data_IF_352710075002
#
_entry.id   IF_352710075002
#
_cell.length_a   1.000
_cell.length_b   1.000
_cell.length_c   1.000
_cell.angle_alpha   90.00
_cell.angle_beta   90.00
_cell.angle_gamma   90.00
#
_symmetry.space_group_name_H-M   'P 1'
#
loop_
_entity.id
_entity.type
_entity.pdbx_description
1 polymer ?
#
# COMPACT_ATOMS: atom_id res chain seq x y z
N UNK A 1 17.18 -17.34 -39.54
CA UNK A 1 16.18 -16.71 -40.56
C UNK A 1 17.62 -17.34 -41.83
N UNK A 2 16.95 -18.32 -43.07
CA UNK A 2 17.43 -18.50 -44.33
C UNK A 2 16.46 -17.77 -44.91
N UNK A 3 17.06 -16.09 -44.91
CA UNK A 3 16.78 -14.68 -45.69
C UNK A 3 18.04 -14.67 -46.70
N UNK A 4 17.46 -13.77 -47.85
CA UNK A 4 18.64 -13.29 -48.19
C UNK A 4 19.10 -11.75 -47.91
N UNK A 5 19.80 -11.05 -47.98
CA UNK A 5 19.87 -10.13 -47.25
C UNK A 5 19.10 -8.72 -48.21
N UNK A 6 18.32 -8.97 -49.16
CA UNK A 6 17.70 -8.57 -50.28
C UNK A 6 16.81 -8.04 -49.00
N UNK A 7 15.66 -9.49 -49.58
CA UNK A 7 14.78 -9.93 -48.68
C UNK A 7 14.92 -9.10 -47.44
N UNK A 8 16.03 -9.35 -46.52
CA UNK A 8 15.58 -8.53 -45.05
C UNK A 8 15.20 -7.48 -45.20
N UNK A 9 16.21 -6.83 -45.92
CA UNK A 9 16.00 -5.21 -46.18
C UNK A 9 14.64 -4.46 -46.44
N UNK A 10 14.51 -5.87 -47.52
CA UNK A 10 12.53 -5.20 -47.71
C UNK A 10 11.58 -5.42 -46.71
N UNK A 11 11.57 -6.50 -46.03
CA UNK A 11 10.84 -6.88 -44.62
C UNK A 11 11.00 -5.59 -43.68
N UNK A 12 12.48 -4.97 -43.16
CA UNK A 12 13.27 -4.37 -42.64
C UNK A 12 12.18 -2.89 -42.94
N UNK A 13 12.58 -2.44 -44.08
CA UNK A 13 11.39 -1.19 -44.47
C UNK A 13 9.87 -1.34 -43.66
N UNK A 14 9.73 -1.84 -44.39
CA UNK A 14 7.88 -2.77 -44.05
C UNK A 14 7.59 -2.27 -42.91
N UNK A 15 8.31 -2.85 -41.77
CA UNK A 15 8.45 -2.39 -40.29
C UNK A 15 8.71 -1.40 -40.14
N UNK A 16 9.59 -0.47 -40.55
CA UNK A 16 9.98 1.23 -40.32
C UNK A 16 9.55 1.83 -40.67
N UNK A 17 8.55 1.95 -42.02
CA UNK A 17 6.67 2.60 -42.76
C UNK A 17 6.18 2.34 -41.92
N UNK A 18 5.26 1.12 -41.38
CA UNK A 18 4.34 0.70 -40.62
C UNK A 18 4.77 1.24 -39.00
N UNK A 19 6.11 1.63 -38.68
CA UNK A 19 6.11 2.38 -37.49
C UNK A 19 6.71 1.39 -36.07
N UNK A 20 6.66 0.25 -36.50
CA UNK A 20 7.08 -1.00 -35.54
C UNK A 20 8.23 -1.29 -35.44
N UNK A 21 9.14 -0.95 -35.93
CA UNK A 21 10.90 -0.94 -36.08
C UNK A 21 11.57 0.46 -36.18
N UNK A 22 11.98 1.22 -35.23
CA UNK A 22 12.92 2.16 -35.79
C UNK A 22 14.58 1.86 -35.50
N UNK A 23 15.34 2.38 -35.98
CA UNK A 23 16.64 1.79 -36.81
C UNK A 23 17.14 3.37 -36.62
N UNK A 24 18.84 2.81 -35.62
CA UNK A 24 19.64 3.99 -35.88
C UNK A 24 20.75 3.17 -36.48
N UNK A 25 22.18 3.90 -37.02
CA UNK A 25 23.11 3.54 -37.55
C UNK A 25 24.22 4.27 -37.64
N UNK A 26 25.37 4.02 -36.97
CA UNK A 26 26.74 4.33 -36.45
C UNK A 26 27.45 3.41 -36.79
N UNK A 27 28.20 3.99 -38.24
CA UNK A 27 29.31 3.08 -39.07
C UNK A 27 28.57 1.96 -39.24
N UNK A 28 29.03 0.49 -39.09
CA UNK A 28 29.13 -0.55 -39.42
C UNK A 28 27.83 -1.39 -38.45
N UNK A 29 27.84 -0.43 -36.86
CA UNK A 29 26.66 -0.70 -35.78
C UNK A 29 25.34 -0.35 -36.47
N UNK A 30 24.63 -1.53 -36.05
CA UNK A 30 22.65 -1.15 -36.22
C UNK A 30 22.25 -1.26 -34.90
N UNK A 31 21.19 -0.06 -34.22
CA UNK A 31 20.83 -0.29 -33.12
C UNK A 31 19.02 -0.36 -33.42
N UNK A 32 18.19 -1.36 -33.23
CA UNK A 32 16.84 -1.72 -33.90
C UNK A 32 15.79 -1.76 -32.67
N UNK A 33 15.04 -0.12 -32.15
CA UNK A 33 13.96 -0.04 -31.07
C UNK A 33 12.74 -0.85 -31.73
N UNK A 34 12.41 -2.24 -31.50
CA UNK A 34 11.10 -2.53 -31.58
C UNK A 34 10.07 -1.66 -30.35
N UNK A 35 8.87 -1.64 -31.64
CA UNK A 35 7.72 -0.74 -30.76
C UNK A 35 6.77 -1.71 -31.36
N UNK A 36 5.84 -1.66 -29.84
CA UNK A 36 4.59 -2.24 -30.20
C UNK A 36 3.63 -2.06 -31.01
N UNK A 37 2.48 -2.51 -31.66
CA UNK A 37 1.46 -2.21 -32.52
C UNK A 37 0.52 -1.39 -31.75
N UNK A 38 -0.21 -0.23 -33.01
CA UNK A 38 -1.07 0.26 -32.40
C UNK A 38 -2.23 -0.62 -32.08
N UNK A 39 -3.14 -0.07 -30.57
CA UNK A 39 -4.27 -0.90 -30.42
C UNK A 39 -5.40 -0.85 -31.42
N UNK A 40 -6.38 -1.91 -31.57
CA UNK A 40 -7.65 -2.46 -32.82
C UNK A 40 -8.18 -0.72 -32.83
N UNK A 41 -8.57 -0.25 -31.50
CA UNK A 41 -9.20 0.84 -31.41
C UNK A 41 -8.22 2.06 -32.11
N UNK A 42 -7.22 2.49 -32.27
CA UNK A 42 -6.26 3.45 -33.01
C UNK A 42 -5.82 2.79 -34.33
N UNK A 43 -5.51 1.90 -34.42
CA UNK A 43 -5.48 1.33 -35.39
C UNK A 43 -6.83 2.22 -36.66
N UNK A 44 -7.60 1.16 -36.76
CA UNK A 44 -8.90 1.51 -37.09
C UNK A 44 -9.61 2.76 -37.17
N UNK A 45 -9.56 3.31 -35.87
CA UNK A 45 -9.69 4.59 -35.58
C UNK A 45 -8.78 5.83 -37.04
N UNK A 46 -7.64 5.15 -37.27
CA UNK A 46 -6.98 5.93 -37.33
C UNK A 46 -6.72 6.74 -39.49
N UNK A 47 -7.05 8.19 -39.63
CA UNK A 47 -7.52 8.37 -40.51
C UNK A 47 -6.62 7.87 -42.47
N UNK A 48 -5.46 7.29 -41.78
CA UNK A 48 -4.01 6.94 -42.69
C UNK A 48 -4.81 4.75 -42.61
N UNK A 49 -3.91 4.51 -41.40
CA UNK A 49 -3.96 3.19 -41.59
C UNK A 49 -5.28 2.58 -41.47
N UNK A 50 -6.75 2.82 -41.41
CA UNK A 50 -8.06 2.60 -41.37
C UNK A 50 -8.50 2.33 -42.58
N UNK A 51 -8.08 3.48 -43.26
CA UNK A 51 -8.51 3.91 -44.62
C UNK A 51 -7.86 2.52 -45.72
N UNK A 52 -6.56 2.91 -45.43
CA UNK A 52 -5.49 1.99 -46.44
C UNK A 52 -6.39 0.08 -46.32
N UNK A 53 -5.99 0.04 -44.93
CA UNK A 53 -6.75 -1.13 -44.91
C UNK A 53 -8.10 -1.44 -45.42
N UNK A 54 -8.88 -0.68 -45.34
CA UNK A 54 -10.02 -0.75 -46.28
C UNK A 54 -10.10 -1.39 -47.44
N UNK A 55 -9.54 -0.40 -47.84
CA UNK A 55 -8.97 -0.39 -49.54
C UNK A 55 -8.22 -1.71 -50.26
N UNK A 56 -7.51 -2.59 -49.04
CA UNK A 56 -6.55 -3.57 -49.12
C UNK A 56 -7.44 -5.05 -49.32
N UNK A 57 -8.31 -4.98 -48.18
CA UNK A 57 -9.63 -5.89 -47.74
C UNK A 57 -10.48 -6.26 -48.23
N UNK A 58 -11.24 -4.87 -48.79
CA UNK A 58 -12.65 -4.22 -48.53
C UNK A 58 -13.73 -4.19 -47.78
N UNK A 59 -14.38 -3.28 -47.79
CA UNK A 59 -15.63 -3.34 -46.46
C UNK A 59 -16.52 -4.15 -45.81
N UNK A 60 -16.39 -4.93 -46.46
CA UNK A 60 -16.71 -6.95 -45.67
C UNK A 60 -15.78 -7.35 -45.22
N UNK A 61 -14.71 -7.42 -45.31
CA UNK A 61 -13.45 -8.17 -44.09
C UNK A 61 -13.23 -6.99 -43.20
N UNK A 62 -13.82 -5.89 -43.76
CA UNK A 62 -13.39 -4.41 -42.36
C UNK A 62 -14.54 -5.16 -41.42
N UNK A 63 -15.80 -5.02 -41.97
CA UNK A 63 -16.57 -5.35 -41.23
C UNK A 63 -16.63 -6.57 -40.60
N UNK A 64 -16.11 -7.72 -41.14
CA UNK A 64 -15.80 -8.75 -40.41
C UNK A 64 -14.49 -8.42 -38.96
N UNK A 65 -13.36 -7.74 -39.35
CA UNK A 65 -12.10 -7.34 -38.61
C UNK A 65 -12.81 -6.60 -37.36
N UNK A 66 -13.37 -5.70 -37.69
CA UNK A 66 -13.69 -4.92 -36.32
C UNK A 66 -14.63 -5.61 -35.87
N UNK A 67 -15.68 -6.64 -36.12
CA UNK A 67 -16.32 -7.47 -34.96
C UNK A 67 -15.34 -7.80 -34.07
N UNK A 68 -14.67 -8.56 -34.78
CA UNK A 68 -13.33 -9.54 -33.74
C UNK A 68 -12.91 -8.56 -32.00
N UNK A 69 -12.51 -7.05 -32.87
CA UNK A 69 -12.79 -6.19 -31.77
C UNK A 69 -13.95 -5.46 -31.16
N UNK A 70 -14.78 -6.08 -31.43
CA UNK A 70 -16.20 -5.28 -30.70
C UNK A 70 -15.92 -5.52 -28.91
N UNK A 71 -16.34 -4.60 -28.32
CA UNK A 71 -16.36 -4.41 -27.01
C UNK A 71 -17.86 -4.29 -26.42
N UNK A 72 -18.31 -5.30 -25.75
CA UNK A 72 -19.91 -4.82 -25.41
C UNK A 72 -19.73 -4.01 -24.09
N UNK A 73 -20.00 -2.58 -24.51
CA UNK A 73 -19.98 -1.77 -23.26
C UNK A 73 -21.78 -1.88 -22.94
N UNK A 74 -21.49 -2.04 -21.61
CA UNK A 74 -22.49 -2.72 -20.38
C UNK A 74 -22.92 -1.13 -20.40
N UNK A 75 -24.33 -0.91 -20.32
CA UNK A 75 -24.68 0.19 -20.06
C UNK A 75 -25.32 0.76 -18.52
N UNK A 76 -24.76 1.33 -17.83
CA UNK A 76 -24.23 1.97 -16.59
C UNK A 76 -25.75 2.54 -15.81
N UNK A 77 -26.59 3.05 -16.72
CA UNK A 77 -27.84 3.34 -16.56
C UNK A 77 -28.71 2.49 -15.67
N UNK A 78 -29.19 3.19 -14.51
CA UNK A 78 -29.54 2.78 -13.21
C UNK A 78 -28.04 1.91 -12.26
N UNK A 79 -26.95 2.00 -12.41
CA UNK A 79 -26.25 1.52 -11.50
C UNK A 79 -25.65 2.28 -10.94
N UNK A 80 -24.94 2.71 -9.77
CA UNK A 80 -24.57 3.28 -8.92
C UNK A 80 -23.13 2.52 -8.68
N UNK A 81 -21.87 3.39 -9.11
CA UNK A 81 -20.48 2.97 -9.17
C UNK A 81 -19.88 3.39 -7.67
N UNK A 82 -20.17 1.73 -6.95
CA UNK A 82 -19.53 1.64 -6.28
C UNK A 82 -18.21 1.47 -5.37
N UNK A 83 -17.03 0.96 -6.32
CA UNK A 83 -15.63 1.19 -6.50
C UNK A 83 -15.04 1.85 -5.47
N UNK A 84 -14.48 1.66 -4.70
CA UNK A 84 -13.36 1.73 -3.68
C UNK A 84 -12.00 2.53 -4.12
N UNK A 85 -11.93 3.85 -3.69
CA UNK A 85 -10.76 4.21 -4.05
C UNK A 85 -9.65 3.80 -3.34
N UNK A 86 -8.39 3.94 -3.74
CA UNK A 86 -7.32 3.49 -3.54
C UNK A 86 -7.07 3.92 -1.49
N UNK A 87 -7.20 5.56 -1.85
CA UNK A 87 -7.04 6.33 -0.52
C UNK A 87 -8.38 5.67 0.29
N UNK A 88 -9.58 5.33 0.04
CA UNK A 88 -10.41 4.25 0.95
C UNK A 88 -9.40 3.16 1.97
N UNK A 89 -8.79 2.09 1.08
CA UNK A 89 -8.29 0.98 1.67
C UNK A 89 -7.12 0.82 2.10
N UNK A 90 -6.31 2.19 1.85
CA UNK A 90 -4.76 2.08 1.91
C UNK A 90 -4.06 2.98 2.50
N UNK A 91 -3.56 3.37 3.35
CA UNK A 91 -2.29 4.78 3.52
C UNK A 91 -1.25 4.42 3.09
N UNK A 92 -0.81 5.39 3.20
CA UNK A 92 0.57 5.66 2.76
C UNK A 92 1.86 5.66 3.71
N UNK A 93 2.18 4.81 3.94
CA UNK A 93 3.46 4.60 4.68
C UNK A 93 4.89 5.20 4.33
N UNK A 94 5.13 6.46 4.28
CA UNK A 94 6.33 6.96 3.99
C UNK A 94 7.75 5.68 4.25
N UNK A 95 8.05 4.80 3.27
CA UNK A 95 9.65 3.97 3.48
C UNK A 95 9.80 4.67 1.44
N UNK A 96 10.62 5.55 1.61
CA UNK A 96 11.91 5.59 0.99
C UNK A 96 11.22 5.37 -0.94
N UNK A 97 11.03 7.04 -1.02
CA UNK A 97 10.64 6.40 -2.46
C UNK A 97 10.89 6.17 -3.26
N UNK A 98 10.33 4.89 -4.23
CA UNK A 98 10.95 4.33 -5.23
C UNK A 98 11.71 4.51 -6.16
N UNK A 99 12.76 4.80 -6.35
CA UNK A 99 13.89 5.12 -6.98
C UNK A 99 14.07 4.56 -7.98
N UNK A 100 13.80 4.51 -9.21
CA UNK A 100 14.02 3.66 -10.65
C UNK A 100 15.22 4.84 -11.04
N UNK A 101 16.16 4.70 -11.45
CA UNK A 101 17.27 5.70 -12.44
C UNK A 101 17.19 4.44 -13.87
N UNK A 102 16.40 4.03 -14.09
CA UNK A 102 16.56 3.58 -15.34
C UNK A 102 15.37 3.72 -16.09
N UNK A 103 14.76 3.61 -17.71
CA UNK A 103 14.00 3.55 -18.62
C UNK A 103 12.92 2.26 -17.82
N UNK A 104 12.05 2.30 -17.47
CA UNK A 104 10.92 0.90 -17.88
C UNK A 104 9.87 1.22 -18.69
N UNK A 105 9.87 -0.31 -19.06
CA UNK A 105 8.90 -0.70 -20.37
C UNK A 105 7.36 -0.43 -19.88
N UNK A 106 6.67 -0.14 -20.56
CA UNK A 106 5.22 0.27 -20.41
C UNK A 106 4.31 -0.17 -21.54
N UNK A 107 3.28 -0.41 -21.24
CA UNK A 107 2.10 -0.60 -22.30
C UNK A 107 1.29 0.46 -21.80
N UNK A 108 -0.09 1.06 -22.26
CA UNK A 108 -0.83 2.01 -22.66
C UNK A 108 -1.26 2.03 -21.00
N UNK A 109 -1.30 3.66 -20.15
CA UNK A 109 -1.89 4.08 -19.21
C UNK A 109 -3.40 3.74 -18.46
N UNK A 110 -3.44 3.04 -17.36
CA UNK A 110 -4.63 2.21 -17.64
C UNK A 110 -5.63 3.50 -16.53
N UNK A 111 -5.00 4.81 -16.43
CA UNK A 111 -5.56 5.96 -15.87
C UNK A 111 -4.64 5.81 -14.44
N UNK A 112 -4.32 4.98 -14.36
CA UNK A 112 -2.81 5.04 -12.98
C UNK A 112 -4.13 4.43 -11.39
N UNK A 113 -3.35 5.09 -10.52
CA UNK A 113 -4.12 5.19 -9.09
C UNK A 113 -5.56 5.99 -9.37
N UNK A 114 -6.39 5.54 -8.76
CA UNK A 114 -7.64 6.78 -8.49
C UNK A 114 -7.69 7.55 -6.91
N UNK A 115 -7.31 8.84 -7.05
CA UNK A 115 -7.22 8.96 -5.68
C UNK A 115 -8.19 9.83 -5.21
N UNK A 116 -9.27 9.84 -4.72
CA UNK A 116 -10.42 10.85 -4.07
C UNK A 116 -10.60 11.52 -2.99
N UNK A 117 -8.57 12.05 -3.12
CA UNK A 117 -8.71 12.91 -2.10
C UNK A 117 -9.36 13.89 -2.08
N UNK A 118 -9.99 14.80 -1.44
CA UNK A 118 -10.07 16.34 -1.35
C UNK A 118 -8.97 16.98 -0.97
N UNK A 119 -8.19 17.39 -1.90
CA UNK A 119 -7.25 18.15 -1.77
C UNK A 119 -8.05 19.91 -2.09
N UNK A 120 -8.30 20.98 -1.37
CA UNK A 120 -9.20 22.13 -1.33
C UNK A 120 -8.47 22.82 -2.81
N UNK A 121 -8.52 22.27 -4.01
CA UNK A 121 -7.71 22.89 -4.86
C UNK A 121 -8.52 24.12 -4.84
N UNK A 122 -9.56 24.68 -5.07
CA UNK A 122 -9.79 26.85 -4.62
C UNK A 122 -9.49 27.02 -4.03
N UNK A 123 -9.08 26.98 -2.98
CA UNK A 123 -7.78 27.92 -1.58
C UNK A 123 -6.46 27.74 -2.21
N UNK A 124 -6.12 26.41 -2.93
CA UNK A 124 -4.82 26.56 -3.31
C UNK A 124 -4.76 27.64 -4.89
N UNK A 125 -5.67 27.63 -5.50
CA UNK A 125 -5.91 28.63 -6.93
C UNK A 125 -6.19 29.88 -6.29
N UNK A 126 -6.85 30.12 -4.70
CA UNK A 126 -6.83 31.44 -4.63
C UNK A 126 -5.47 32.33 -3.86
N UNK A 127 -5.09 31.32 -2.86
CA UNK A 127 -4.19 32.05 -2.49
C UNK A 127 -2.78 31.81 -3.43
N UNK A 128 -2.60 31.73 -4.85
CA UNK A 128 -1.88 31.95 -5.99
C UNK A 128 -1.27 33.44 -6.36
N UNK A 129 -0.14 33.90 -6.39
CA UNK A 129 -0.07 35.49 -6.92
C UNK A 129 -1.17 35.31 -8.51
N UNK A 130 -1.58 36.48 -8.51
CA UNK A 130 -2.53 36.56 -9.93
C UNK A 130 -1.49 36.19 -11.31
N UNK A 131 -0.17 36.89 -11.48
CA UNK A 131 0.86 36.48 -12.18
C UNK A 131 1.27 34.98 -12.56
N UNK A 132 1.05 34.37 -11.43
CA UNK A 132 0.84 32.95 -12.12
C UNK A 132 -0.12 31.89 -12.34
N UNK A 133 -1.53 32.51 -12.51
CA UNK A 133 -2.37 31.93 -12.80
C UNK A 133 -3.00 31.80 -14.40
N UNK A 134 -2.45 30.83 -15.03
CA UNK A 134 -2.71 30.54 -16.25
C UNK A 134 -3.31 29.62 -16.53
N UNK A 135 -3.94 29.69 -17.51
CA UNK A 135 -4.69 28.30 -18.33
C UNK A 135 -4.45 27.44 -17.92
N UNK A 136 -3.20 26.74 -17.71
CA UNK A 136 -3.02 25.27 -17.59
C UNK A 136 -3.97 24.98 -15.50
N UNK A 137 -4.02 25.61 -14.85
CA UNK A 137 -4.36 25.52 -14.00
C UNK A 137 -5.93 25.20 -14.29
N UNK A 138 -6.62 25.72 -14.83
CA UNK A 138 -7.92 24.87 -15.29
C UNK A 138 -8.25 23.52 -15.95
N UNK A 139 -7.09 23.19 -15.96
CA UNK A 139 -7.60 21.85 -16.88
C UNK A 139 -6.96 20.59 -15.92
N UNK A 140 -8.45 20.03 -16.38
CA UNK A 140 -8.46 19.19 -15.18
C UNK A 140 -7.13 17.69 -14.91
N UNK A 141 -6.45 17.28 -15.65
CA UNK A 141 -4.77 16.76 -16.17
C UNK A 141 -4.28 17.64 -15.10
N UNK A 142 -4.11 19.11 -14.76
CA UNK A 142 -3.06 19.33 -14.14
C UNK A 142 -3.95 19.13 -12.68
N UNK A 143 -5.30 19.76 -12.11
CA UNK A 143 -5.80 19.62 -11.35
C UNK A 143 -5.69 18.34 -10.57
N UNK A 144 -5.58 17.00 -11.01
CA UNK A 144 -5.44 15.91 -10.57
C UNK A 144 -4.07 15.67 -10.16
N UNK A 145 -2.52 16.53 -11.09
CA UNK A 145 -1.68 15.94 -10.53
C UNK A 145 -1.53 16.63 -8.96
N UNK A 146 -2.10 17.84 -9.23
CA UNK A 146 -1.92 18.57 -8.08
C UNK A 146 -2.43 17.91 -6.98
N UNK A 147 -3.38 17.07 -7.08
CA UNK A 147 -4.45 16.31 -5.49
C UNK A 147 -3.21 15.26 -6.11
N UNK A 148 -2.45 14.68 -6.51
CA UNK A 148 -1.63 13.78 -6.07
C UNK A 148 -0.51 13.89 -5.84
N UNK A 149 0.01 14.38 -6.26
CA UNK A 149 1.00 15.38 -5.29
C UNK A 149 0.82 15.74 -4.26
N UNK A 150 -0.08 16.43 -3.47
CA UNK A 150 -0.60 16.58 -1.99
C UNK A 150 -0.83 15.36 -1.59
N UNK A 151 -1.76 14.46 -2.05
CA UNK A 151 -1.66 13.65 -1.21
C UNK A 151 -0.85 12.61 -0.87
N UNK A 152 0.24 12.32 -2.02
CA UNK A 152 1.46 11.62 -1.84
C UNK A 152 2.44 12.00 -0.76
N UNK A 153 2.91 13.45 -0.47
CA UNK A 153 3.40 14.15 0.49
C UNK A 153 2.42 15.01 1.64
N UNK A 154 1.40 14.55 1.55
CA UNK A 154 0.71 14.71 2.41
C UNK A 154 0.81 16.48 2.90
N UNK A 155 0.48 17.54 1.74
CA UNK A 155 0.72 18.58 1.60
C UNK A 155 -0.57 19.66 1.86
N UNK A 156 -0.52 20.21 2.77
CA UNK A 156 -1.57 21.75 2.86
C UNK A 156 -1.43 22.32 1.70
N UNK A 157 -2.35 23.22 1.90
CA UNK A 157 -2.75 24.43 0.85
C UNK A 157 -1.24 25.13 0.52
N UNK A 158 -0.41 25.93 2.00
CA UNK A 158 0.18 26.63 2.09
C UNK A 158 1.75 25.75 1.43
N UNK A 159 1.80 24.51 1.63
CA UNK A 159 3.19 23.73 1.35
C UNK A 159 2.69 23.57 -0.44
N UNK A 160 1.27 23.80 -0.78
CA UNK A 160 1.58 23.27 -2.76
C UNK A 160 1.47 24.80 -3.11
N UNK A 161 1.26 25.56 -2.47
CA UNK A 161 1.80 27.16 -3.36
C UNK A 161 3.17 27.50 -3.49
N UNK A 162 3.84 27.18 -2.14
CA UNK A 162 5.27 27.64 -2.29
C UNK A 162 5.97 26.67 -3.05
N UNK A 163 5.54 25.20 -3.43
CA UNK A 163 6.06 24.23 -4.51
C UNK A 163 5.91 25.15 -5.66
N UNK A 164 4.65 25.35 -5.73
CA UNK A 164 4.34 25.94 -7.49
C UNK A 164 4.47 27.05 -7.62
N UNK A 165 5.11 28.25 -6.98
CA UNK A 165 5.83 29.61 -6.75
C UNK A 165 7.54 29.07 -7.51
N UNK A 166 7.63 27.92 -6.22
CA UNK A 166 9.24 27.24 -6.39
C UNK A 166 9.59 26.87 -7.72
N UNK A 167 8.41 26.40 -8.63
CA UNK A 167 8.52 25.80 -9.77
C UNK A 167 8.48 26.70 -10.83
N UNK A 168 7.39 27.41 -10.57
CA UNK A 168 7.50 28.70 -11.63
C UNK A 168 8.43 29.89 -11.76
N UNK A 169 9.22 29.89 -10.93
CA UNK A 169 10.46 30.57 -10.67
C UNK A 169 11.44 30.94 -11.83
N UNK A 170 11.38 29.65 -12.66
CA UNK A 170 12.27 29.22 -13.78
C UNK A 170 11.35 29.76 -15.26
N UNK A 171 10.56 29.37 -14.99
CA UNK A 171 9.32 29.48 -16.66
C UNK A 171 7.63 29.76 -15.95
N UNK A 172 7.10 31.22 -16.43
CA UNK A 172 5.71 30.97 -17.03
C UNK A 172 4.75 29.57 -16.83
N UNK A 173 5.51 28.77 -18.08
CA UNK A 173 4.46 27.42 -18.13
C UNK A 173 5.28 26.12 -17.09
N UNK A 174 4.58 25.54 -16.17
CA UNK A 174 5.18 24.50 -15.74
C UNK A 174 5.12 23.58 -15.65
N UNK A 175 6.30 22.62 -15.93
CA UNK A 175 6.59 21.19 -16.21
C UNK A 175 5.96 20.27 -15.33
N UNK A 176 5.23 19.42 -14.93
CA UNK A 176 5.13 17.92 -14.83
C UNK A 176 5.81 17.11 -14.02
N UNK A 177 7.34 17.77 -14.59
CA UNK A 177 8.70 16.81 -14.06
C UNK A 177 9.21 18.20 -12.95
N UNK A 178 9.34 19.09 -13.38
CA UNK A 178 9.75 20.26 -12.44
C UNK A 178 8.60 20.32 -11.05
N UNK A 179 7.67 20.14 -11.21
CA UNK A 179 6.63 20.48 -10.43
C UNK A 179 7.01 19.01 -8.74
N UNK A 180 7.12 17.90 -9.61
CA UNK A 180 7.22 16.85 -8.99
C UNK A 180 8.64 17.07 -8.45
N UNK A 181 9.71 17.16 -8.78
CA UNK A 181 11.08 17.46 -8.53
C UNK A 181 10.82 18.77 -7.40
N UNK A 182 10.30 19.39 -7.45
CA UNK A 182 10.11 20.94 -6.24
C UNK A 182 9.06 20.63 -5.02
N UNK A 183 7.99 19.55 -5.59
CA UNK A 183 7.39 18.66 -4.69
C UNK A 183 8.53 17.85 -3.56
N UNK A 184 9.09 16.90 -4.41
CA UNK A 184 10.58 15.87 -3.86
C UNK A 184 11.58 17.18 -2.99
N UNK A 185 11.74 18.14 -3.32
CA UNK A 185 12.79 18.81 -2.67
C UNK A 185 12.15 19.43 -1.43
N UNK A 186 10.74 19.70 -1.61
CA UNK A 186 10.48 21.03 -0.31
C UNK A 186 10.19 19.78 0.59
N UNK A 187 10.01 18.45 0.39
CA UNK A 187 9.70 17.31 1.45
C UNK A 187 11.18 16.95 2.18
N UNK A 188 12.23 16.95 1.39
CA UNK A 188 13.50 17.04 1.89
C UNK A 188 13.80 17.73 2.76
N UNK A 189 13.69 19.25 1.59
CA UNK A 189 13.59 20.46 3.43
C UNK A 189 12.81 20.40 4.61
N UNK A 190 11.69 20.28 4.43
CA UNK A 190 10.88 20.06 5.31
C UNK A 190 10.97 18.97 6.50
N UNK A 191 11.45 18.26 6.19
CA UNK A 191 11.79 16.77 7.04
C UNK A 191 13.33 16.51 7.23
N UNK A 192 14.26 18.02 6.73
CA UNK A 192 15.53 17.84 7.29
C UNK A 192 16.27 18.50 8.19
N UNK A 193 14.82 18.11 9.46
CA UNK A 193 14.77 18.71 10.57
C UNK A 193 14.43 18.03 11.76
N UNK A 194 14.08 16.98 11.17
CA UNK A 194 13.31 16.05 12.37
C UNK A 194 14.20 15.06 12.95
N UNK A 195 14.93 14.78 13.82
CA UNK A 195 14.97 14.23 14.79
C UNK A 195 13.65 13.23 14.63
N UNK A 196 13.53 11.88 14.59
CA UNK A 196 12.66 11.07 14.57
C UNK A 196 11.48 11.55 16.12
N UNK A 197 11.02 12.11 15.89
CA UNK A 197 9.54 11.87 17.19
C UNK A 197 8.52 11.36 16.51
N UNK A 198 8.02 9.82 16.91
CA UNK A 198 7.36 9.14 16.88
C UNK A 198 6.35 10.23 17.64
N UNK A 199 5.30 10.15 16.42
CA UNK A 199 4.06 10.69 16.87
C UNK A 199 3.43 9.17 17.18
N UNK A 200 2.09 8.78 17.94
CA UNK A 200 1.90 7.96 18.46
C UNK A 200 0.83 7.08 17.36
N UNK A 201 1.34 6.32 16.50
CA UNK A 201 0.07 4.75 16.52
C UNK A 201 -0.49 4.68 17.06
N UNK A 202 -1.87 4.95 17.70
CA UNK A 202 -2.09 4.63 18.47
C UNK A 202 -2.21 2.73 18.62
N UNK A 203 -1.74 2.20 19.73
CA UNK A 203 -1.79 0.61 19.97
C UNK A 203 -3.00 -0.02 19.41
N UNK A 204 -4.25 0.20 19.81
CA UNK A 204 -5.16 -0.17 18.92
C UNK A 204 -5.42 -0.58 17.43
N UNK A 205 -4.81 0.48 16.76
CA UNK A 205 -4.76 0.02 15.15
C UNK A 205 -4.20 -0.88 14.31
N UNK A 206 -3.23 -0.74 14.94
CA UNK A 206 -2.12 -2.36 14.81
C UNK A 206 -2.29 -3.66 15.43
N UNK A 207 -3.10 -3.85 16.74
CA UNK A 207 -3.49 -4.84 17.32
C UNK A 207 -4.85 -5.32 16.90
N UNK A 208 -5.70 -4.56 15.73
CA UNK A 208 -6.92 -4.91 14.87
C UNK A 208 -6.69 -5.64 13.91
N UNK A 209 -5.47 -5.26 13.01
CA UNK A 209 -5.16 -5.27 11.74
C UNK A 209 -4.07 -6.60 11.72
N UNK A 210 -3.22 -7.21 13.10
CA UNK A 210 -2.75 -8.65 13.04
C UNK A 210 -3.43 -9.74 13.11
N UNK A 211 -2.88 -10.46 11.81
CA UNK A 211 -3.20 -11.68 12.16
C UNK A 211 -3.10 -12.58 13.32
N UNK A 212 -3.76 -13.45 13.67
CA UNK A 212 -3.54 -14.11 15.18
C UNK A 212 -2.22 -15.09 14.91
N UNK A 213 -2.04 -15.48 13.56
CA UNK A 213 -0.56 -16.26 13.44
C UNK A 213 0.40 -16.04 13.58
N UNK A 214 0.28 -14.33 13.34
CA UNK A 214 1.90 -13.61 13.19
C UNK A 214 2.16 -13.92 14.39
N UNK A 215 0.97 -13.55 15.86
CA UNK A 215 1.13 -13.29 17.21
C UNK A 215 1.33 -14.68 17.39
N UNK A 216 0.86 -16.18 17.19
CA UNK A 216 1.30 -17.12 17.64
C UNK A 216 2.71 -17.34 17.39
N UNK A 217 3.07 -17.32 16.39
CA UNK A 217 4.43 -17.71 15.48
C UNK A 217 5.89 -17.02 16.09
N UNK A 218 5.16 -15.83 16.82
CA UNK A 218 6.51 -14.86 17.26
C UNK A 218 6.29 -14.90 19.33
N UNK A 219 5.27 -15.53 19.39
CA UNK A 219 4.74 -15.58 20.98
C UNK A 219 4.94 -16.73 21.62
N UNK A 220 4.50 -17.94 21.09
CA UNK A 220 4.34 -19.25 20.98
C UNK A 220 5.28 -20.24 21.14
N UNK A 221 5.99 -20.62 21.45
CA UNK A 221 6.98 -21.82 21.73
C UNK A 221 6.76 -22.70 20.84
N UNK A 222 8.23 -22.65 19.86
CA UNK A 222 8.13 -23.68 18.32
C UNK A 222 7.44 -24.80 18.49
N UNK A 223 7.34 -26.09 19.61
CA UNK A 223 6.95 -27.06 19.92
C UNK A 223 5.11 -26.79 19.86
N UNK A 224 4.70 -25.98 20.26
CA UNK A 224 3.02 -25.76 20.96
C UNK A 224 2.36 -24.58 19.61
N UNK A 225 2.99 -24.41 18.53
CA UNK A 225 2.33 -23.16 17.49
C UNK A 225 1.07 -24.28 16.55
N UNK A 226 1.29 -25.47 16.36
CA UNK A 226 0.24 -25.62 15.90
C UNK A 226 -1.12 -25.73 16.95
N UNK A 227 -1.07 -26.23 18.10
CA UNK A 227 -2.23 -26.58 19.25
C UNK A 227 -2.14 -25.30 19.23
N UNK A 228 -1.61 -23.80 19.27
CA UNK A 228 -2.20 -22.46 19.80
C UNK A 228 -2.65 -22.33 18.34
N UNK A 229 -2.21 -22.44 17.12
CA UNK A 229 -3.06 -21.85 16.07
C UNK A 229 -4.72 -22.57 15.65
N UNK A 230 -4.49 -23.77 16.00
CA UNK A 230 -5.91 -24.46 15.92
C UNK A 230 -7.00 -23.73 17.10
N UNK A 231 -6.35 -23.45 18.26
CA UNK A 231 -7.36 -23.03 19.33
C UNK A 231 -7.47 -21.29 19.04
N UNK A 232 -6.58 -20.65 19.09
CA UNK A 232 -6.68 -19.10 18.26
C UNK A 232 -7.77 -19.26 16.95
N UNK A 233 -7.51 -19.75 16.27
CA UNK A 233 -8.82 -20.53 15.23
C UNK A 233 -9.91 -20.55 15.23
N UNK A 234 -10.17 -21.57 16.10
CA UNK A 234 -11.37 -21.27 17.10
C UNK A 234 -12.24 -20.69 17.66
N UNK A 235 -11.39 -20.15 18.38
CA UNK A 235 -11.63 -18.94 19.34
C UNK A 235 -12.25 -17.61 18.02
N UNK A 236 -11.77 -17.63 17.30
CA UNK A 236 -12.30 -16.39 16.10
C UNK A 236 -13.36 -16.82 15.46
N UNK A 237 -13.36 -18.04 14.71
CA UNK A 237 -14.81 -18.54 14.40
C UNK A 237 -15.92 -18.76 15.46
N UNK A 238 -15.89 -19.11 16.48
CA UNK A 238 -16.94 -19.43 17.85
C UNK A 238 -17.25 -18.26 18.49
N UNK A 239 -16.59 -17.38 18.15
CA UNK A 239 -16.85 -15.81 18.69
C UNK A 239 -17.15 -15.15 18.10
N UNK A 240 -18.43 -14.06 17.94
CA UNK A 240 -18.78 -12.62 17.34
C UNK A 240 -18.26 -11.61 17.85
N UNK A 241 -17.08 -11.10 18.19
CA UNK A 241 -16.19 -10.67 19.13
C UNK A 241 -15.34 -9.79 18.05
N UNK A 242 -14.44 -8.30 18.17
CA UNK A 242 -13.40 -8.22 17.31
C UNK A 242 -12.07 -8.66 17.33
N UNK A 243 -11.94 -8.98 16.35
CA UNK A 243 -10.47 -9.98 16.41
C UNK A 243 -9.18 -9.36 16.97
N UNK A 244 -9.15 -7.77 17.47
CA UNK A 244 -8.34 -7.14 18.27
C UNK A 244 -8.66 -7.42 19.72
N UNK A 245 -9.52 -7.50 20.30
CA UNK A 245 -10.00 -8.19 21.51
C UNK A 245 -9.48 -9.52 22.14
N UNK A 246 -9.42 -10.35 20.80
CA UNK A 246 -8.83 -11.89 20.76
C UNK A 246 -7.25 -11.74 20.55
N UNK A 247 -6.77 -11.03 19.94
CA UNK A 247 -5.19 -10.68 20.03
C UNK A 247 -4.70 -10.29 21.28
N UNK A 248 -5.45 -9.06 21.90
CA UNK A 248 -5.14 -8.66 23.48
C UNK A 248 -4.71 -10.28 23.99
N UNK A 249 -5.92 -10.59 24.01
CA UNK A 249 -6.13 -11.76 24.97
C UNK A 249 -4.84 -12.61 24.81
N UNK A 250 -4.65 -13.06 23.28
CA UNK A 250 -3.65 -14.09 22.84
C UNK A 250 -2.12 -13.33 23.52
N UNK A 251 -1.75 -12.33 23.17
CA UNK A 251 -0.67 -11.66 23.81
C UNK A 251 -0.78 -11.91 24.97
N UNK A 252 -1.55 -11.72 25.98
CA UNK A 252 -1.76 -11.18 27.45
C UNK A 252 -1.61 -12.71 28.05
N UNK A 253 -2.22 -14.06 27.38
CA UNK A 253 -1.97 -15.11 27.87
C UNK A 253 -0.85 -16.02 27.42
N UNK A 254 -0.12 -15.54 26.52
CA UNK A 254 0.86 -16.03 25.89
C UNK A 254 2.52 -15.70 26.90
N UNK A 255 2.50 -14.38 26.96
CA UNK A 255 3.37 -13.34 28.05
C UNK A 255 3.39 -13.93 29.41
N UNK A 256 1.95 -14.45 30.21
CA UNK A 256 1.81 -14.86 31.32
C UNK A 256 2.40 -16.13 31.63
N UNK A 257 2.18 -17.36 30.12
CA UNK A 257 2.38 -18.68 30.34
C UNK A 257 3.62 -19.03 29.54
N UNK A 258 4.41 -17.99 29.39
CA UNK A 258 5.72 -18.29 28.82
C UNK A 258 5.52 -18.95 27.15
N UNK A 259 4.74 -18.58 26.75
CA UNK A 259 4.45 -18.90 25.45
C UNK A 259 3.74 -20.37 25.01
N UNK A 260 2.90 -20.39 25.86
CA UNK A 260 2.20 -21.66 25.94
C UNK A 260 0.91 -20.98 25.50
N UNK A 261 0.02 -21.72 25.09
CA UNK A 261 -1.79 -21.37 24.78
C UNK A 261 -2.40 -22.00 25.49
N UNK A 262 -3.53 -21.85 26.66
CA UNK A 262 -4.04 -22.76 27.16
C UNK A 262 -4.65 -23.52 26.20
N UNK A 263 -5.62 -24.65 26.63
CA UNK A 263 -6.97 -25.21 26.05
C UNK A 263 -8.37 -24.44 25.76
N UNK A 264 -8.99 -24.37 24.41
CA UNK A 264 -9.91 -23.23 24.11
C UNK A 264 -10.97 -23.22 24.96
N UNK A 265 -11.43 -24.10 26.33
CA UNK A 265 -12.53 -23.77 26.60
C UNK A 265 -11.90 -22.81 27.85
N UNK A 266 -10.37 -22.90 28.29
CA UNK A 266 -9.92 -21.38 28.97
C UNK A 266 -10.31 -20.51 28.39
N UNK A 267 -9.97 -19.80 27.13
CA UNK A 267 -9.61 -19.45 26.42
C UNK A 267 -11.13 -18.50 26.48
N UNK A 268 -12.07 -19.03 26.29
CA UNK A 268 -13.46 -18.89 26.29
C UNK A 268 -13.76 -18.29 27.79
N UNK A 269 -13.19 -18.45 28.80
CA UNK A 269 -13.71 -18.12 30.04
C UNK A 269 -13.39 -17.18 30.36
N UNK A 270 -11.89 -17.39 29.81
CA UNK A 270 -11.21 -15.33 29.68
C UNK A 270 -11.83 -14.66 28.59
N UNK A 271 -12.29 -14.65 27.90
CA UNK A 271 -13.08 -13.83 26.86
C UNK A 271 -14.44 -13.29 27.50
N UNK A 272 -15.11 -14.30 28.30
CA UNK A 272 -16.20 -14.08 28.70
C UNK A 272 -16.09 -13.43 29.59
N UNK A 273 -15.23 -13.55 30.79
CA UNK A 273 -14.60 -12.99 32.38
C UNK A 273 -14.77 -11.64 31.31
N UNK A 274 -13.93 -11.03 30.07
CA UNK A 274 -13.61 -9.67 29.69
C UNK A 274 -14.79 -9.30 29.58
N UNK A 275 -15.58 -9.66 28.67
CA UNK A 275 -16.76 -9.38 28.07
C UNK A 275 -17.75 -8.54 28.76
N UNK A 276 -18.14 -9.57 30.20
CA UNK A 276 -18.88 -9.39 31.25
C UNK A 276 -18.25 -8.17 32.04
N UNK A 277 -17.44 -7.67 32.12
CA UNK A 277 -16.48 -6.53 32.86
C UNK A 277 -16.52 -5.45 31.49
N UNK A 278 -17.49 -5.51 30.05
CA UNK A 278 -17.59 -4.68 29.47
C UNK A 278 -16.55 -4.18 28.94
N UNK A 279 -15.33 -5.03 28.07
CA UNK A 279 -14.82 -4.80 27.37
C UNK A 279 -15.51 -4.96 26.09
N UNK A 280 -15.41 -4.22 24.80
CA UNK A 280 -16.22 -4.04 23.87
C UNK A 280 -15.38 -3.87 22.77
N UNK A 281 -14.17 -3.28 22.91
CA UNK A 281 -13.29 -2.77 21.67
C UNK A 281 -11.91 -3.16 21.45
N UNK A 282 -11.49 -3.54 21.05
CA UNK A 282 -9.58 -3.44 21.18
C UNK A 282 -9.27 -2.55 22.30
N UNK A 283 -9.80 -0.92 22.17
CA UNK A 283 -9.31 -0.07 23.13
C UNK A 283 -9.50 -0.12 24.59
N UNK A 284 -11.03 -0.86 24.78
CA UNK A 284 -11.30 -1.47 26.20
C UNK A 284 -10.32 -2.85 26.70
N UNK A 285 -9.99 -3.33 25.69
CA UNK A 285 -9.05 -4.42 26.08
C UNK A 285 -7.72 -3.96 26.46
N UNK A 286 -7.12 -3.50 25.58
CA UNK A 286 -5.57 -2.64 25.96
C UNK A 286 -5.72 -2.03 27.49
N UNK A 287 -6.83 -1.19 27.87
CA UNK A 287 -6.58 -0.28 28.91
C UNK A 287 -6.95 -1.50 30.00
N UNK A 288 -7.85 -2.35 30.04
CA UNK A 288 -7.58 -3.66 30.76
C UNK A 288 -6.69 -4.31 31.05
N UNK A 289 -6.01 -4.67 29.96
CA UNK A 289 -4.72 -5.29 30.14
C UNK A 289 -3.58 -4.75 30.80
N UNK A 290 -3.77 -3.44 30.18
CA UNK A 290 -2.48 -2.70 31.38
C UNK A 290 -3.12 -2.42 32.57
N UNK A 291 -4.06 -2.56 32.79
CA UNK A 291 -4.31 -2.41 34.08
C UNK A 291 -4.27 -3.74 35.04
N UNK A 292 -4.64 -4.60 34.36
CA UNK A 292 -4.56 -6.20 34.89
C UNK A 292 -2.70 -6.06 35.44
N UNK A 293 -2.12 -5.93 34.52
CA UNK A 293 -0.80 -6.06 34.37
C UNK A 293 -0.22 -5.15 35.69
N UNK A 294 -0.44 -4.24 35.36
CA UNK A 294 -0.27 -2.80 36.86
C UNK A 294 -0.65 -3.94 38.63
N UNK A 295 -1.76 -4.37 38.40
CA UNK A 295 -2.20 -5.01 39.92
C UNK A 295 -1.50 -6.15 39.79
N UNK A 296 -0.96 -7.17 38.77
CA UNK A 296 -0.11 -8.02 38.86
C UNK A 296 1.30 -7.78 39.51
N UNK A 297 1.90 -6.30 38.95
CA UNK A 297 3.20 -6.21 39.25
C UNK A 297 2.65 -5.63 40.86
N UNK A 298 1.31 -5.11 41.15
CA UNK A 298 2.02 -4.85 42.79
C UNK A 298 1.47 -5.72 43.82
N UNK A 299 0.55 -7.08 43.01
CA UNK A 299 1.01 -8.33 43.95
C UNK A 299 2.19 -9.18 44.17
N UNK A 300 3.05 -9.10 42.97
CA UNK A 300 4.35 -9.37 42.54
C UNK A 300 5.24 -8.63 44.14
N UNK A 301 4.99 -7.27 43.79
CA UNK A 301 6.07 -7.04 45.15
C UNK A 301 5.67 -6.41 46.61
N UNK A 302 4.44 -7.36 46.95
CA UNK A 302 4.10 -7.64 47.90
C UNK A 302 3.88 -9.21 48.07
N UNK A 303 4.54 -9.92 47.23
CA UNK A 303 4.92 -11.32 47.18
C UNK A 303 6.07 -11.21 47.52
N UNK A 304 7.03 -10.72 48.09
CA UNK A 304 8.49 -10.86 48.37
C UNK A 304 8.33 -12.41 49.55
N UNK A 305 8.41 -13.59 48.56
CA UNK A 305 8.03 -14.98 49.39
C UNK A 305 9.75 -14.90 50.59
N UNK A 306 9.39 -15.16 51.83
CA UNK A 306 9.90 -15.50 52.45
C UNK A 306 10.77 -16.79 52.29
N UNK A 307 11.69 -17.23 52.05
CA UNK A 307 12.14 -18.38 51.74
C UNK A 307 11.45 -19.49 53.16
N UNK A 308 10.90 -20.40 52.67
CA UNK A 308 9.82 -21.20 53.78
C UNK A 308 11.30 -21.66 54.30
N UNK A 309 11.20 -21.61 55.39
CA UNK A 309 11.69 -21.66 57.14
C UNK A 309 12.11 -23.27 57.26
N UNK A 310 11.28 -24.01 56.49
CA UNK A 310 11.59 -25.56 56.46
C UNK A 310 12.31 -26.08 56.06
N UNK A 311 13.11 -25.43 54.73
CA UNK A 311 14.16 -25.85 53.88
C UNK A 311 15.41 -25.70 54.39
N UNK A 312 15.73 -24.91 55.25
CA UNK A 312 17.11 -24.41 55.95
C UNK A 312 17.33 -25.38 57.20
N UNK A 313 15.95 -25.88 57.57
CA UNK A 313 15.80 -27.20 58.49
C UNK A 313 16.24 -28.06 58.27
N UNK A 314 15.87 -28.45 56.80
CA UNK A 314 15.99 -30.20 56.21
C UNK A 314 17.22 -29.80 56.06
N UNK A 315 17.83 -28.91 54.96
CA UNK A 315 19.51 -28.75 55.08
C UNK A 315 20.23 -29.09 56.11
N UNK A 316 19.92 -28.27 57.43
CA UNK A 316 20.46 -28.66 59.11
C UNK A 316 20.11 -30.43 58.93
N UNK A 317 19.58 -31.08 58.86
CA UNK A 317 19.28 -32.06 59.00
C UNK A 317 20.01 -33.26 58.38
N UNK A 318 20.19 -32.73 57.40
CA UNK A 318 20.83 -33.57 56.18
C UNK A 318 22.35 -33.07 56.56
N UNK A 319 22.94 -31.98 57.01
CA UNK A 319 24.56 -32.24 57.18
C UNK A 319 24.41 -32.75 58.44
N UNK A 320 23.55 -32.72 59.32
CA UNK A 320 23.77 -33.80 60.78
C UNK A 320 23.54 -34.73 60.96
N UNK A 321 23.28 -35.58 59.39
CA UNK A 321 23.60 -36.90 59.20
C UNK A 321 24.88 -37.21 58.41
N UNK A 322 25.27 -36.35 57.80
CA UNK A 322 26.67 -37.10 57.64
C UNK A 322 28.65 -36.69 58.24
N UNK A 323 27.40 -35.85 59.82
CA UNK A 323 28.80 -35.67 60.26
C UNK A 323 28.99 -36.86 61.90
#
# INVERSE_FOLDING_TARGET
>A
MNLKQIDFLKIRNKLEALNLLQVFQKEDEFLYFMKAPLTAKQFLMDTVFGSYLQSEIGEKNLNLLTSMFKMDVLSTEGFENVTKSFDALYEFKSLSLLNVNYPLQGRTQNGGSHINYKFNYEAFVEHLPERLKNSQLLTEKFKEQITKIAFVYQYDVSDMVAIYEAAAKSRQVINFSQLNLKAKQHYEQKNQLLTIKQKDITQTNLIDQVSPQIIIQKYAKTDQQGIALSTATAMLERNSVEPGIINVILMLVLKHKDGILPTLNYMEVVLHDWLNKGVQTTEDALNYSTNLESQWEKKKSVQKVSEPDWLDDYIKDLANMEA
#
